data_IF_934665869883
#
_entry.id   IF_934665869883
#
_cell.length_a   1.000
_cell.length_b   1.000
_cell.length_c   1.000
_cell.angle_alpha   90.00
_cell.angle_beta   90.00
_cell.angle_gamma   90.00
#
_symmetry.space_group_name_H-M   'P 1'
#
loop_
_entity.id
_entity.type
_entity.pdbx_description
1 polymer ?
#
# COMPACT_ATOMS: atom_id res chain seq x y z
N UNK A 1 -7.91 -6.19 -9.44
CA UNK A 1 -6.08 -6.54 -9.79
C UNK A 1 -5.33 -6.24 -8.16
N UNK A 2 -4.35 -6.41 -8.04
CA UNK A 2 -3.34 -6.19 -6.74
C UNK A 2 -2.92 -5.02 -7.04
N UNK A 3 -2.48 -4.16 -6.22
CA UNK A 3 -1.51 -2.87 -6.39
C UNK A 3 -0.70 -2.61 -4.98
N UNK A 4 0.55 -2.77 -5.23
CA UNK A 4 1.51 -2.48 -4.37
C UNK A 4 1.81 -0.74 -4.37
N UNK A 5 1.26 -0.28 -3.35
CA UNK A 5 1.60 1.40 -3.04
C UNK A 5 3.04 1.57 -2.33
N UNK A 6 4.27 2.34 -2.59
CA UNK A 6 5.00 2.73 -1.90
C UNK A 6 5.15 4.10 -1.96
N UNK A 7 5.40 4.62 -0.43
CA UNK A 7 5.64 6.25 -0.60
C UNK A 7 7.01 6.09 -0.29
N UNK A 8 7.60 7.25 0.04
CA UNK A 8 8.88 8.06 0.48
C UNK A 8 7.96 9.81 1.02
N UNK A 9 7.96 9.49 2.69
CA UNK A 9 6.80 10.62 3.09
C UNK A 9 7.92 11.11 4.53
N UNK A 10 8.30 12.58 4.27
CA UNK A 10 9.08 12.88 5.61
C UNK A 10 8.08 13.11 6.63
N UNK A 11 7.28 13.54 6.39
CA UNK A 11 6.84 14.30 7.60
C UNK A 11 5.42 13.05 8.01
N UNK A 12 5.52 12.84 9.43
CA UNK A 12 4.61 12.28 9.74
C UNK A 12 3.26 12.33 9.62
N UNK A 13 2.84 13.53 10.19
CA UNK A 13 1.39 14.06 9.79
C UNK A 13 0.74 13.25 8.41
N UNK A 14 1.50 13.64 7.40
CA UNK A 14 1.03 13.76 6.02
C UNK A 14 1.45 12.09 5.89
N UNK A 15 2.38 11.53 6.28
CA UNK A 15 2.50 9.94 6.03
C UNK A 15 0.95 9.53 7.06
N UNK A 16 0.74 9.45 8.43
CA UNK A 16 -0.17 8.72 9.04
C UNK A 16 -1.75 9.23 7.90
N UNK A 17 -1.87 10.68 7.31
CA UNK A 17 -3.11 11.01 6.43
C UNK A 17 -3.14 10.11 5.12
N UNK A 18 -1.98 9.73 4.69
CA UNK A 18 -1.93 8.72 3.52
C UNK A 18 -2.22 7.34 4.13
N UNK A 19 -1.63 7.03 4.94
CA UNK A 19 -2.04 5.71 5.94
C UNK A 19 -2.81 5.41 5.62
N UNK A 20 -4.08 6.35 6.23
CA UNK A 20 -5.51 6.22 6.50
C UNK A 20 -6.11 5.99 5.11
N UNK A 21 -5.98 7.25 4.42
CA UNK A 21 -6.51 6.92 3.17
C UNK A 21 -6.06 5.55 2.10
N UNK A 22 -5.20 4.80 2.54
CA UNK A 22 -4.71 4.07 1.89
C UNK A 22 -5.56 2.90 2.56
N UNK A 23 -6.05 2.42 3.65
CA UNK A 23 -6.79 1.61 4.48
C UNK A 23 -8.04 2.15 4.44
N UNK A 24 -8.43 3.27 3.97
CA UNK A 24 -9.79 3.35 3.61
C UNK A 24 -10.32 2.78 1.88
N UNK A 25 -9.56 2.65 1.21
CA UNK A 25 -9.85 1.64 0.06
C UNK A 25 -9.25 0.42 -0.03
N UNK A 26 -9.07 -0.41 1.58
CA UNK A 26 -8.73 -1.54 1.46
C UNK A 26 -7.62 -2.27 1.42
N UNK A 27 -6.47 -1.25 1.09
CA UNK A 27 -5.44 -1.61 1.16
C UNK A 27 -4.40 -1.93 2.73
N UNK A 28 -4.05 -3.27 2.68
CA UNK A 28 -3.15 -3.70 3.95
C UNK A 28 -1.95 -3.11 4.37
N UNK A 29 -1.44 -2.52 4.95
CA UNK A 29 -0.31 -1.81 5.00
C UNK A 29 0.66 -3.19 5.53
N UNK A 30 1.75 -3.05 4.61
CA UNK A 30 2.88 -4.38 4.88
C UNK A 30 4.44 -4.25 5.19
N UNK A 31 4.59 -2.68 4.93
CA UNK A 31 5.38 -2.25 5.58
C UNK A 31 5.79 -0.75 6.05
N UNK A 32 6.54 -0.27 6.82
CA UNK A 32 6.77 1.05 7.69
C UNK A 32 5.59 2.36 6.38
N UNK A 33 6.31 1.71 4.88
CA UNK A 33 5.84 2.45 4.00
C UNK A 33 5.13 2.34 2.68
N UNK A 34 4.88 1.26 2.66
CA UNK A 34 3.85 0.09 1.76
C UNK A 34 2.69 -0.36 2.54
N UNK A 35 1.66 -0.48 1.13
CA UNK A 35 0.76 -1.13 1.36
C UNK A 35 0.31 -2.03 0.29
N UNK A 36 -0.49 -3.04 0.59
CA UNK A 36 -0.73 -4.03 -0.74
C UNK A 36 -2.31 -4.40 -0.86
N UNK A 37 -2.44 -4.39 -1.80
CA UNK A 37 -4.22 -4.98 -1.25
C UNK A 37 -4.98 -5.02 -2.54
N UNK A 38 -6.56 -5.66 -3.00
CA UNK A 38 -7.07 -6.06 -3.60
C UNK A 38 -7.93 -4.50 -3.99
N UNK A 39 -7.90 -4.24 -5.24
CA UNK A 39 -8.15 -2.74 -5.15
C UNK A 39 -9.32 -3.14 -7.12
N UNK A 40 -10.14 -2.61 -7.02
CA UNK A 40 -11.02 -2.61 -8.91
C UNK A 40 -10.56 -0.93 -9.69
N UNK A 41 -10.67 -1.11 -10.82
CA UNK A 41 -10.16 0.13 -11.24
C UNK A 41 -10.63 1.28 -11.37
N UNK A 42 -11.61 1.79 -10.77
CA UNK A 42 -12.25 2.42 -10.69
C UNK A 42 -11.75 3.67 -9.37
N UNK A 43 -12.08 2.45 -7.80
CA UNK A 43 -11.45 3.19 -6.86
C UNK A 43 -9.75 3.13 -6.91
N UNK A 44 -9.14 2.47 -8.38
CA UNK A 44 -7.86 3.12 -7.59
C UNK A 44 -7.53 4.31 -8.67
N UNK A 45 -8.65 4.70 -9.60
CA UNK A 45 -8.82 6.21 -10.42
C UNK A 45 -8.29 7.06 -9.03
N UNK A 46 -9.77 6.75 -8.26
CA UNK A 46 -10.34 7.73 -7.26
C UNK A 46 -9.38 7.59 -6.12
N UNK A 47 -8.78 6.81 -5.90
CA UNK A 47 -7.49 6.73 -4.71
C UNK A 47 -6.30 8.19 -5.12
N UNK A 48 -5.84 7.59 -6.70
CA UNK A 48 -4.84 8.12 -6.97
C UNK A 48 -5.35 10.07 -7.01
N UNK A 49 -6.83 10.22 -7.33
CA UNK A 49 -6.88 11.59 -7.34
C UNK A 49 -6.81 12.09 -5.85
N UNK A 50 -7.37 11.27 -4.64
CA UNK A 50 -7.20 11.90 -3.55
C UNK A 50 -5.92 11.75 -2.51
N UNK A 51 -4.64 10.85 -3.22
CA UNK A 51 -3.60 11.01 -2.69
C UNK A 51 -2.77 12.13 -3.36
N UNK A 52 -3.28 12.50 -4.84
CA UNK A 52 -2.66 13.47 -5.57
C UNK A 52 -3.32 14.76 -5.28
N UNK A 53 -4.30 15.03 -4.79
CA UNK A 53 -4.70 16.86 -3.78
C UNK A 53 -3.56 16.40 -2.37
N UNK A 54 -4.05 15.46 -1.82
CA UNK A 54 -3.16 15.50 -0.09
C UNK A 54 -2.01 15.43 -0.13
N UNK A 55 -0.76 15.11 -1.32
CA UNK A 55 0.26 15.48 -1.39
C UNK A 55 0.68 16.59 -1.93
N UNK A 56 -0.28 17.59 -2.78
CA UNK A 56 -0.01 18.61 -3.53
C UNK A 56 1.09 19.65 -2.65
N UNK A 57 2.29 19.86 -2.90
CA UNK A 57 3.04 20.81 -2.34
C UNK A 57 3.92 20.28 -1.08
N UNK A 58 3.49 19.07 -0.99
CA UNK A 58 4.28 18.23 0.04
C UNK A 58 5.56 18.00 -0.86
N UNK A 59 6.75 17.32 0.16
CA UNK A 59 7.80 17.14 -0.06
C UNK A 59 7.37 15.02 -0.01
N UNK A 60 6.75 15.34 -1.14
CA UNK A 60 6.21 13.45 -1.07
C UNK A 60 6.53 12.50 -2.47
N UNK A 61 6.71 11.57 -2.15
CA UNK A 61 6.65 10.73 -3.67
C UNK A 61 5.77 9.43 -2.82
N UNK A 62 4.57 8.81 -4.06
CA UNK A 62 3.73 8.01 -3.84
C UNK A 62 3.67 7.24 -5.20
N UNK A 63 4.28 6.40 -4.97
CA UNK A 63 4.19 4.82 -6.28
C UNK A 63 3.20 4.07 -5.96
N UNK A 64 2.49 3.84 -7.31
CA UNK A 64 1.41 3.00 -7.73
C UNK A 64 2.21 1.77 -8.51
N UNK A 65 1.78 0.62 -8.16
CA UNK A 65 2.61 -0.98 -8.89
C UNK A 65 1.22 -1.82 -8.96
N UNK A 66 0.01 -1.53 -10.27
CA UNK A 66 -0.46 -2.80 -10.38
C UNK A 66 0.45 -3.91 -10.45
N UNK A 67 -0.14 -5.17 -10.02
CA UNK A 67 0.54 -6.50 -9.76
C UNK A 67 -0.23 -7.47 -10.83
N UNK A 68 0.56 -8.09 -11.30
CA UNK A 68 -0.53 -9.46 -12.30
C UNK A 68 -0.33 -10.23 -11.37
N UNK A 69 -1.26 -11.26 -11.26
CA UNK A 69 -1.24 -12.72 -10.26
C UNK A 69 -0.15 -13.50 -10.50
N UNK A 70 0.97 -13.36 -11.35
CA UNK A 70 2.14 -13.78 -11.46
C UNK A 70 3.35 -13.36 -10.43
N UNK A 71 3.42 -12.25 -11.26
CA UNK A 71 4.19 -10.91 -9.65
C UNK A 71 3.96 -11.12 -8.73
N UNK A 72 2.36 -11.28 -8.51
CA UNK A 72 2.28 -11.28 -7.22
C UNK A 72 2.46 -12.78 -6.11
N UNK A 73 2.52 -13.88 -7.01
CA UNK A 73 2.90 -14.91 -6.52
C UNK A 73 3.95 -15.77 -5.86
N UNK A 74 5.15 -14.47 -7.10
CA UNK A 74 6.41 -14.87 -6.69
C UNK A 74 7.03 -13.71 -5.11
N UNK A 75 5.72 -13.10 -4.94
CA UNK A 75 6.05 -12.13 -3.43
C UNK A 75 7.08 -13.29 -2.64
N UNK A 76 8.21 -12.59 -2.31
CA UNK A 76 8.87 -13.46 -0.79
C UNK A 76 9.14 -12.33 0.10
N UNK A 77 8.71 -12.93 1.47
CA UNK A 77 9.04 -11.73 2.47
C UNK A 77 10.19 -12.40 3.34
N UNK A 78 10.75 -11.83 3.74
CA UNK A 78 11.94 -11.77 4.64
C UNK A 78 12.37 -11.26 5.88
N UNK A 79 12.87 -11.74 7.16
CA UNK A 79 12.56 -11.25 8.59
C UNK A 79 11.07 -11.47 9.38
N UNK A 80 11.45 -10.28 10.47
CA UNK A 80 9.94 -10.32 11.46
C UNK A 80 8.99 -8.81 10.76
N UNK A 81 7.75 -8.83 10.52
CA UNK A 81 6.94 -7.99 10.16
C UNK A 81 7.01 -6.80 11.39
N UNK A 82 6.80 -5.95 10.78
CA UNK A 82 6.58 -4.34 11.83
C UNK A 82 5.42 -3.78 11.99
N UNK A 83 4.99 -4.32 11.13
CA UNK A 83 3.04 -3.62 11.11
C UNK A 83 2.64 -4.42 11.55
N UNK A 84 1.71 -4.42 11.81
CA UNK A 84 -0.26 -5.67 11.43
C UNK A 84 -0.75 -5.97 10.10
N UNK A 85 -0.21 -6.58 9.42
CA UNK A 85 -0.47 -6.98 8.61
C UNK A 85 -2.51 -7.21 8.58
N UNK A 86 -2.80 -6.09 8.31
CA UNK A 86 -4.27 -6.30 8.33
C UNK A 86 -4.74 -7.31 6.82
N UNK A 87 -5.49 -8.41 7.61
CA UNK A 87 -6.04 -9.63 7.29
C UNK A 87 -5.93 -9.61 5.56
N UNK A 88 -4.83 -9.84 4.84
CA UNK A 88 -4.25 -9.72 3.36
C UNK A 88 -5.29 -11.36 3.16
N UNK A 89 -6.92 -11.46 3.09
CA UNK A 89 -7.37 -12.33 2.57
C UNK A 89 -6.47 -13.43 1.38
N UNK A 90 -5.93 -14.25 1.55
CA UNK A 90 -4.50 -15.36 0.99
C UNK A 90 -3.61 -15.05 0.93
N UNK A 91 -2.82 -15.69 1.91
CA UNK A 91 -2.05 -16.73 1.97
C UNK A 91 -0.90 -16.78 3.30
N UNK A 92 -0.81 -18.31 3.22
CA UNK A 92 0.25 -18.47 4.49
C UNK A 92 1.60 -18.13 4.65
N UNK A 93 1.76 -17.29 5.87
CA UNK A 93 3.17 -16.76 6.21
C UNK A 93 4.33 -17.68 6.17
N UNK A 94 4.74 -17.89 5.85
CA UNK A 94 6.16 -19.00 5.80
C UNK A 94 7.03 -18.26 6.67
N UNK A 95 6.66 -18.76 7.95
CA UNK A 95 8.40 -18.20 9.24
C UNK A 95 9.24 -19.23 8.65
N UNK A 96 10.00 -19.05 7.97
CA UNK A 96 11.93 -19.46 7.88
C UNK A 96 12.83 -18.85 8.80
#
# INVERSE_FOLDING_TARGET
>A
MKVLVIYDITDDALREKVASVLKGFGLARVQKSAFLGTINSSSLKELKVVISKLIRGERANVQFYPLCRWCYSLRDVMGVPTVEEGLLHDQQIILV
#
